data_IF_298956021230
#
_entry.id   IF_298956021230
#
_cell.length_a   1.000
_cell.length_b   1.000
_cell.length_c   1.000
_cell.angle_alpha   90.00
_cell.angle_beta   90.00
_cell.angle_gamma   90.00
#
_symmetry.space_group_name_H-M   'P 1'
#
loop_
_entity.id
_entity.type
_entity.pdbx_description
1 polymer ?
#
# COMPACT_ATOMS: atom_id res chain seq x y z
N UNK A 1 33.69 19.76 -45.94
CA UNK A 1 32.70 20.03 -45.25
C UNK A 1 32.05 18.84 -44.22
N UNK A 2 31.59 17.93 -45.22
CA UNK A 2 31.42 16.68 -44.47
C UNK A 2 31.51 16.37 -43.10
N UNK A 3 32.52 16.48 -42.77
CA UNK A 3 33.64 15.23 -41.09
C UNK A 3 33.26 16.95 -40.07
N UNK A 4 32.65 17.20 -40.00
CA UNK A 4 32.63 18.33 -38.92
C UNK A 4 31.37 17.95 -38.69
N UNK A 5 30.23 17.47 -39.53
CA UNK A 5 28.87 17.17 -38.70
C UNK A 5 28.85 15.58 -38.24
N UNK A 6 29.69 14.69 -38.42
CA UNK A 6 29.75 13.01 -38.26
C UNK A 6 30.73 13.27 -36.53
N UNK A 7 31.15 14.10 -36.49
CA UNK A 7 32.17 14.55 -35.01
C UNK A 7 31.13 15.04 -34.18
N UNK A 8 30.28 16.31 -34.58
CA UNK A 8 29.16 16.37 -33.58
C UNK A 8 27.97 15.73 -32.96
N UNK A 9 27.93 14.55 -34.38
CA UNK A 9 26.45 13.86 -33.82
C UNK A 9 27.35 12.19 -33.15
N UNK A 10 28.19 12.02 -32.86
CA UNK A 10 28.72 11.20 -32.16
C UNK A 10 28.82 11.65 -30.85
N UNK A 11 29.69 13.02 -30.52
CA UNK A 11 29.37 13.29 -29.46
C UNK A 11 28.28 13.53 -28.29
N UNK A 12 26.91 13.63 -29.47
CA UNK A 12 25.62 13.70 -28.95
C UNK A 12 25.07 12.38 -28.96
N UNK A 13 25.53 11.36 -29.23
CA UNK A 13 25.39 9.91 -28.75
C UNK A 13 26.05 9.48 -27.62
N UNK A 14 27.26 9.43 -27.37
CA UNK A 14 27.91 9.32 -26.34
C UNK A 14 27.62 10.04 -24.66
N UNK A 15 27.09 11.29 -24.99
CA UNK A 15 26.33 11.98 -23.99
C UNK A 15 25.14 11.84 -23.59
N UNK A 16 24.33 11.04 -24.42
CA UNK A 16 22.63 10.31 -24.32
C UNK A 16 23.52 8.99 -23.40
N UNK A 17 23.80 8.35 -24.34
CA UNK A 17 24.69 6.83 -23.35
C UNK A 17 24.83 6.97 -21.91
N UNK A 18 25.90 8.26 -21.52
CA UNK A 18 26.79 8.16 -20.40
C UNK A 18 25.03 8.52 -19.69
N UNK A 19 24.60 9.82 -20.13
CA UNK A 19 22.78 10.10 -19.32
C UNK A 19 22.01 9.13 -18.85
N UNK A 20 22.04 8.16 -19.74
CA UNK A 20 21.24 6.86 -19.96
C UNK A 20 21.40 5.75 -19.25
N UNK A 21 22.51 5.56 -19.50
CA UNK A 21 23.42 4.03 -18.73
C UNK A 21 23.37 4.38 -17.19
N UNK A 22 23.69 5.28 -16.74
CA UNK A 22 23.37 5.55 -15.22
C UNK A 22 22.10 5.51 -14.74
N UNK A 23 21.59 4.72 -14.64
CA UNK A 23 19.80 4.54 -12.91
C UNK A 23 19.91 2.76 -12.74
N UNK A 24 21.26 1.93 -13.07
CA UNK A 24 21.06 1.05 -12.00
C UNK A 24 21.85 1.87 -10.97
N UNK A 25 21.19 1.90 -9.57
CA UNK A 25 21.33 2.22 -7.98
C UNK A 25 22.81 2.65 -8.01
N UNK A 26 22.52 4.65 -7.87
CA UNK A 26 23.74 4.73 -7.18
C UNK A 26 23.83 4.42 -5.63
N UNK A 27 25.36 4.73 -4.97
CA UNK A 27 25.67 4.69 -3.94
C UNK A 27 25.34 3.55 -3.10
N UNK A 28 26.77 2.78 -2.64
CA UNK A 28 28.09 3.24 -2.10
C UNK A 28 28.08 2.90 -0.90
N UNK A 29 29.35 1.69 -0.48
CA UNK A 29 29.39 1.16 0.72
C UNK A 29 30.17 -0.10 0.01
N UNK A 30 31.35 0.20 0.26
CA UNK A 30 32.23 -0.98 0.69
C UNK A 30 32.64 -1.70 1.95
N UNK A 31 31.55 -3.35 2.14
CA UNK A 31 32.79 -3.66 3.36
C UNK A 31 31.88 -5.48 2.93
N UNK A 32 32.76 -6.44 2.70
CA UNK A 32 32.48 -7.49 2.47
C UNK A 32 32.45 -8.17 3.84
N UNK A 33 31.87 -9.97 4.20
CA UNK A 33 32.02 -10.32 5.13
C UNK A 33 32.24 -9.99 6.69
N UNK A 34 32.02 -11.16 7.68
CA UNK A 34 31.98 -12.27 7.57
C UNK A 34 30.97 -12.06 9.36
N UNK A 35 29.89 -12.81 9.93
CA UNK A 35 29.44 -14.74 9.73
C UNK A 35 28.21 -14.98 10.23
N UNK A 36 27.60 -15.81 10.51
CA UNK A 36 26.15 -16.36 11.49
C UNK A 36 26.33 -16.22 12.60
N UNK A 37 24.85 -15.97 12.72
CA UNK A 37 24.62 -16.52 14.07
C UNK A 37 22.82 -16.59 14.25
N UNK A 38 22.73 -18.41 13.78
CA UNK A 38 20.83 -18.08 14.20
C UNK A 38 20.62 -17.79 15.79
N UNK A 39 19.56 -16.85 15.94
CA UNK A 39 19.08 -16.77 16.89
C UNK A 39 17.42 -16.69 16.60
N UNK A 40 16.83 -17.97 16.70
CA UNK A 40 15.27 -18.58 16.55
C UNK A 40 14.26 -17.36 17.08
N UNK A 41 13.71 -16.69 16.39
CA UNK A 41 12.68 -15.49 16.37
C UNK A 41 11.42 -17.24 15.47
N UNK A 42 11.12 -17.76 15.99
CA UNK A 42 9.83 -18.67 15.43
C UNK A 42 8.69 -17.35 15.62
N UNK A 43 8.62 -16.28 14.49
CA UNK A 43 7.64 -15.54 14.19
C UNK A 43 6.33 -16.21 13.75
N UNK A 44 5.53 -17.10 14.75
CA UNK A 44 4.20 -17.60 14.08
C UNK A 44 4.01 -16.76 12.84
N UNK A 45 3.74 -17.52 11.65
CA UNK A 45 3.74 -16.73 10.40
C UNK A 45 2.16 -16.72 10.16
N UNK A 46 1.28 -15.92 10.53
CA UNK A 46 0.37 -15.24 9.87
C UNK A 46 0.71 -15.88 8.78
N UNK A 47 0.11 -16.45 8.08
CA UNK A 47 0.03 -17.25 6.90
C UNK A 47 -0.58 -15.56 5.79
N UNK A 48 0.42 -14.97 5.24
CA UNK A 48 0.21 -14.05 4.54
C UNK A 48 0.73 -14.83 3.03
N UNK A 49 -0.77 -15.03 2.64
CA UNK A 49 -1.29 -14.88 1.01
C UNK A 49 -0.34 -13.83 0.75
N UNK A 50 0.33 -14.35 -0.37
CA UNK A 50 1.15 -13.33 -0.83
C UNK A 50 0.53 -12.02 -1.23
N UNK A 51 1.50 -10.57 -0.98
CA UNK A 51 0.96 -9.38 -1.64
C UNK A 51 0.38 -9.47 -3.35
N UNK A 52 -0.77 -9.87 -2.92
CA UNK A 52 -1.52 -9.96 -4.81
C UNK A 52 -2.25 -11.35 -4.69
N UNK A 53 -2.27 -12.25 -3.36
CA UNK A 53 -3.52 -13.23 -3.48
C UNK A 53 -4.55 -12.69 -3.60
N UNK A 54 -5.81 -12.75 -4.41
CA UNK A 54 -6.85 -12.29 -4.53
C UNK A 54 -7.65 -12.72 -3.38
N UNK A 55 -8.35 -11.65 -2.59
CA UNK A 55 -8.89 -11.93 -1.41
C UNK A 55 -10.39 -12.71 -1.82
N UNK A 56 -10.29 -13.87 -1.20
CA UNK A 56 -12.32 -14.48 -2.07
C UNK A 56 -12.97 -13.97 -1.79
N UNK A 57 -14.26 -13.05 -2.54
CA UNK A 57 -15.16 -12.71 -2.50
C UNK A 57 -15.64 -12.85 -0.96
N UNK A 58 -16.10 -13.87 -0.55
CA UNK A 58 -16.45 -14.47 0.75
C UNK A 58 -15.81 -13.42 1.99
N UNK A 59 -14.27 -13.46 1.92
CA UNK A 59 -13.32 -12.82 2.87
C UNK A 59 -13.25 -11.42 2.66
N UNK A 60 -13.81 -10.94 1.50
CA UNK A 60 -13.85 -9.08 1.62
C UNK A 60 -15.34 -8.83 2.60
N UNK A 61 -16.45 -9.47 1.87
CA UNK A 61 -18.34 -9.43 2.66
C UNK A 61 -17.82 -9.69 4.15
N UNK A 62 -17.18 -10.67 4.32
CA UNK A 62 -16.96 -11.01 5.82
C UNK A 62 -16.09 -9.82 6.73
N UNK A 63 -15.11 -9.20 6.10
CA UNK A 63 -14.65 -7.80 6.62
C UNK A 63 -15.15 -6.89 6.37
N UNK A 64 -16.10 -6.35 5.59
CA UNK A 64 -16.62 -5.43 5.12
C UNK A 64 -18.41 -5.72 6.44
N UNK A 65 -18.93 -7.08 6.44
CA UNK A 65 -19.59 -6.95 8.02
C UNK A 65 -19.28 -6.50 9.02
N UNK A 66 -18.03 -7.11 9.62
CA UNK A 66 -17.12 -6.66 10.85
C UNK A 66 -17.27 -5.42 10.65
N UNK A 67 -16.32 -4.58 9.64
CA UNK A 67 -16.61 -3.24 9.63
C UNK A 67 -17.69 -2.30 9.87
N UNK A 68 -18.65 -2.74 9.12
CA UNK A 68 -19.88 -2.16 9.75
C UNK A 68 -20.87 -2.24 10.97
N UNK A 69 -20.77 -3.53 11.13
CA UNK A 69 -20.72 -3.84 12.59
C UNK A 69 -19.87 -3.35 13.80
N UNK A 70 -18.89 -3.08 13.28
CA UNK A 70 -17.88 -2.06 14.53
C UNK A 70 -18.10 -0.42 14.69
N UNK A 71 -18.10 -0.35 13.53
CA UNK A 71 -19.00 1.05 13.12
C UNK A 71 -20.17 1.86 13.72
N UNK A 72 -21.25 0.23 13.58
CA UNK A 72 -22.53 0.34 14.28
C UNK A 72 -22.26 0.85 15.80
N UNK A 73 -21.09 -0.05 16.25
CA UNK A 73 -21.32 0.13 17.71
C UNK A 73 -20.32 1.42 18.66
N UNK A 74 -19.35 1.53 17.65
CA UNK A 74 -18.58 2.97 17.90
C UNK A 74 -18.63 3.48 17.01
N UNK A 75 -19.50 4.84 16.97
CA UNK A 75 -19.53 6.01 15.58
C UNK A 75 -18.29 6.79 16.11
N UNK A 76 -18.03 7.67 14.72
CA UNK A 76 -16.72 8.19 15.03
C UNK A 76 -15.65 8.37 15.37
N UNK A 77 -15.33 7.10 15.03
CA UNK A 77 -14.15 7.05 14.91
C UNK A 77 -13.15 6.75 13.70
N UNK A 78 -11.77 7.04 13.72
CA UNK A 78 -10.86 7.34 12.38
C UNK A 78 -10.34 5.88 12.14
N UNK A 79 -9.99 5.86 10.95
CA UNK A 79 -9.46 4.03 10.14
C UNK A 79 -8.61 3.60 10.85
N UNK A 80 -7.11 4.63 11.21
CA UNK A 80 -6.42 4.09 12.27
C UNK A 80 -6.81 3.80 13.52
N UNK A 81 -7.69 3.94 14.34
CA UNK A 81 -8.09 3.64 15.24
C UNK A 81 -9.12 2.13 15.23
N UNK A 82 -10.12 1.98 13.94
CA UNK A 82 -10.67 1.16 13.95
C UNK A 82 -9.78 0.09 13.18
N UNK A 83 -8.18 0.44 12.08
CA UNK A 83 -7.55 -0.70 12.36
C UNK A 83 -6.86 -1.63 13.55
N UNK A 84 -6.69 -0.77 14.25
CA UNK A 84 -6.14 -1.62 15.95
C UNK A 84 -7.01 -2.09 16.19
N UNK A 85 -7.94 -1.98 16.42
CA UNK A 85 -9.34 -3.04 16.60
C UNK A 85 -9.47 -4.05 15.90
N UNK A 86 -9.67 -3.88 14.81
CA UNK A 86 -9.62 -4.85 14.05
C UNK A 86 -8.23 -6.03 13.86
N UNK A 87 -7.35 -5.19 13.66
CA UNK A 87 -6.18 -6.00 13.28
C UNK A 87 -5.91 -5.88 11.85
N UNK A 88 -6.37 -4.91 11.38
CA UNK A 88 -6.45 -4.54 9.80
C UNK A 88 -5.43 -3.66 9.42
N UNK A 89 -5.23 -3.33 7.95
CA UNK A 89 -4.69 -2.31 7.62
C UNK A 89 -5.51 -1.40 6.84
N UNK A 90 -5.08 -0.30 6.44
CA UNK A 90 -6.06 0.66 5.85
C UNK A 90 -6.39 0.23 4.21
N UNK A 91 -5.25 -0.24 3.56
CA UNK A 91 -5.20 -0.55 1.93
C UNK A 91 -6.32 -1.87 2.11
N UNK A 92 -6.43 -2.74 2.58
CA UNK A 92 -7.14 -4.09 3.23
C UNK A 92 -8.57 -3.16 3.33
N UNK A 93 -9.16 -2.46 4.05
CA UNK A 93 -10.62 -1.83 4.41
C UNK A 93 -11.07 -1.10 2.97
N UNK A 94 -9.74 -0.57 2.31
CA UNK A 94 -9.99 0.67 1.53
C UNK A 94 -11.62 0.39 0.35
N UNK A 95 -11.08 -0.91 0.06
CA UNK A 95 -12.29 -1.66 -1.34
C UNK A 95 -13.38 -2.14 -0.75
N UNK A 96 -13.61 -2.24 0.71
CA UNK A 96 -15.03 -2.65 1.65
C UNK A 96 -15.43 -1.02 1.68
N UNK A 97 -14.83 -0.32 2.23
CA UNK A 97 -15.62 1.07 2.74
C UNK A 97 -15.62 1.46 1.76
N UNK A 98 -15.14 1.48 0.30
CA UNK A 98 -15.68 1.99 -0.82
C UNK A 98 -17.26 1.48 -1.12
N UNK A 99 -17.56 0.37 -1.24
CA UNK A 99 -18.75 -0.78 -1.17
C UNK A 99 -19.51 -0.37 -0.05
N UNK A 100 -19.31 -0.17 1.23
CA UNK A 100 -20.20 0.12 2.31
C UNK A 100 -20.91 1.25 1.93
N UNK A 101 -19.79 2.62 1.74
CA UNK A 101 -20.35 3.52 1.47
C UNK A 101 -21.50 4.09 0.21
N UNK A 102 -21.02 2.98 -0.81
CA UNK A 102 -22.21 3.20 -2.19
C UNK A 102 -23.45 2.49 -1.35
N UNK A 103 -23.26 1.28 -0.65
CA UNK A 103 -24.73 1.22 -0.73
C UNK A 103 -25.26 1.59 0.55
N UNK A 104 -24.89 2.49 1.05
CA UNK A 104 -25.01 4.00 2.14
C UNK A 104 -25.13 3.22 3.57
N UNK A 105 -24.71 2.03 3.33
CA UNK A 105 -24.73 1.48 5.20
C UNK A 105 -23.58 2.09 5.71
N UNK A 106 -22.55 2.93 5.46
CA UNK A 106 -21.89 3.70 6.09
C UNK A 106 -21.69 5.12 5.75
N UNK A 107 -21.14 6.31 6.46
CA UNK A 107 -20.97 7.42 5.99
C UNK A 107 -19.67 8.02 6.24
N UNK A 108 -19.16 8.70 5.23
CA UNK A 108 -17.58 9.07 6.21
C UNK A 108 -17.68 10.84 5.86
N UNK A 109 -17.28 11.40 7.15
CA UNK A 109 -17.26 12.85 7.90
C UNK A 109 -15.64 13.16 7.57
N UNK A 110 -15.06 14.07 6.74
CA UNK A 110 -13.90 14.48 7.40
C UNK A 110 -12.96 14.44 5.77
N UNK A 111 -11.69 14.66 6.47
CA UNK A 111 -10.76 15.37 5.25
C UNK A 111 -9.63 14.42 5.54
N UNK A 112 -9.00 13.35 4.39
CA UNK A 112 -7.57 13.03 4.56
C UNK A 112 -7.44 11.57 5.84
N UNK A 113 -6.39 12.19 6.62
CA UNK A 113 -6.40 11.14 7.95
C UNK A 113 -7.24 11.60 8.92
N UNK A 114 -8.24 12.87 8.87
CA UNK A 114 -9.59 12.99 10.07
C UNK A 114 -10.71 12.90 9.36
N UNK A 115 -10.89 11.87 8.67
CA UNK A 115 -12.25 11.16 8.30
C UNK A 115 -12.28 10.07 9.45
N UNK A 116 -13.07 10.86 9.84
CA UNK A 116 -14.65 9.41 10.70
C UNK A 116 -15.51 9.43 10.22
N UNK A 117 -15.45 7.57 10.64
CA UNK A 117 -16.62 6.42 9.91
C UNK A 117 -17.88 6.71 10.85
N UNK A 118 -19.36 6.93 10.68
CA UNK A 118 -20.36 6.61 10.83
C UNK A 118 -21.29 5.29 10.40
N UNK A 119 -22.51 5.28 11.20
CA UNK A 119 -23.07 4.37 11.01
C UNK A 119 -24.20 5.11 9.44
N UNK A 120 -24.67 4.69 8.30
CA UNK A 120 -25.16 5.08 7.07
C UNK A 120 -26.62 5.27 7.82
N UNK A 121 -27.43 6.04 7.31
CA UNK A 121 -29.09 6.47 7.52
C UNK A 121 -29.63 5.07 7.28
N UNK A 122 -29.40 4.39 6.94
CA UNK A 122 -30.00 2.86 6.88
C UNK A 122 -30.12 1.91 8.71
N UNK A 123 -30.44 2.86 9.57
CA UNK A 123 -30.70 1.89 10.45
C UNK A 123 -31.88 2.58 10.91
N UNK A 124 -32.89 1.67 10.32
CA UNK A 124 -34.33 0.84 10.94
C UNK A 124 -34.48 -0.07 10.30
#
# INVERSE_FOLDING_TARGET
MAQITELARRAAVDTLESAFGGRAGRAGGTRAAVAPANDGAVHVGRRRGGRGAKRTAEDLEALSGKFATFVKANPGLRIEQINKELGTTTKDLALPIRKLIADRMISAKGQKRSTMYFPGRKAK
#
